data_IF_453170033997
#
_entry.id   IF_453170033997
#
_cell.length_a   1.000
_cell.length_b   1.000
_cell.length_c   1.000
_cell.angle_alpha   90.00
_cell.angle_beta   90.00
_cell.angle_gamma   90.00
#
_symmetry.space_group_name_H-M   'P 1'
#
loop_
_entity.id
_entity.type
_entity.pdbx_description
1 polymer ?
#
# COMPACT_ATOMS: atom_id res chain seq x y z
N UNK A 1 -13.09 -4.53 2.56
CA UNK A 1 -12.31 -4.81 1.34
C UNK A 1 -11.05 -3.99 1.27
N UNK A 2 -9.99 -4.65 1.27
CA UNK A 2 -8.16 -4.23 0.99
C UNK A 2 -8.35 -3.91 -0.48
N UNK A 3 -7.95 -3.09 -0.98
CA UNK A 3 -7.00 -3.21 -2.19
C UNK A 3 -5.58 -2.34 -2.00
N UNK A 4 -4.77 -3.00 -3.13
CA UNK A 4 -3.74 -3.20 -2.55
C UNK A 4 -2.35 -2.93 -4.06
N UNK A 5 -1.52 -2.67 -3.75
CA UNK A 5 -0.42 -2.86 -4.66
C UNK A 5 1.11 -2.84 -4.38
N UNK A 6 1.77 -3.72 -5.04
CA UNK A 6 3.51 -3.83 -4.91
C UNK A 6 4.38 -2.91 -5.97
N UNK A 7 5.56 -1.92 -5.08
CA UNK A 7 5.94 -1.64 -5.74
C UNK A 7 7.32 -2.22 -5.14
N UNK A 8 8.09 -2.72 -6.76
CA UNK A 8 9.36 -2.97 -6.50
C UNK A 8 10.16 -3.31 -8.11
N UNK A 9 10.74 -1.56 -8.38
CA UNK A 9 11.60 -1.87 -9.87
C UNK A 9 9.71 -1.99 -10.91
N UNK A 10 9.04 -1.63 -10.19
CA UNK A 10 7.59 -1.35 -10.88
C UNK A 10 6.64 -1.29 -10.34
N UNK A 11 5.58 -1.45 -10.62
CA UNK A 11 3.76 -1.31 -9.79
C UNK A 11 3.50 -2.74 -10.54
N UNK A 12 2.78 -3.22 -9.80
CA UNK A 12 1.90 -4.42 -9.96
C UNK A 12 0.81 -4.73 -8.77
N UNK A 13 -0.39 -5.30 -9.14
CA UNK A 13 -1.34 -5.07 -8.69
C UNK A 13 -1.16 -6.37 -7.30
N UNK A 14 -1.37 -5.69 -6.04
CA UNK A 14 -1.45 -6.97 -5.06
C UNK A 14 -2.79 -7.95 -5.00
N UNK A 15 -3.57 -7.72 -5.59
CA UNK A 15 -4.88 -8.62 -5.46
C UNK A 15 -4.57 -10.65 -5.56
N UNK A 16 -5.56 -11.03 -4.72
CA UNK A 16 -5.14 -12.27 -4.73
C UNK A 16 -4.16 -12.78 -3.89
N UNK A 17 -3.10 -11.84 -3.61
CA UNK A 17 -1.81 -12.54 -2.61
C UNK A 17 -2.49 -12.04 -1.04
N UNK A 18 -2.03 -12.44 -0.58
CA UNK A 18 -2.26 -12.76 1.42
C UNK A 18 -0.87 -11.65 1.30
N UNK A 19 -1.53 -10.96 2.72
CA UNK A 19 -0.41 -9.95 3.59
C UNK A 19 0.99 -10.38 3.72
N UNK A 20 1.20 -11.56 4.07
CA UNK A 20 2.32 -12.45 4.31
C UNK A 20 3.15 -12.21 3.20
N UNK A 21 2.92 -12.49 2.10
CA UNK A 21 3.65 -12.78 0.81
C UNK A 21 4.28 -11.60 0.28
N UNK A 22 3.70 -10.85 0.71
CA UNK A 22 3.90 -9.56 -0.21
C UNK A 22 4.70 -8.34 1.27
N UNK A 23 4.41 -8.73 2.15
CA UNK A 23 5.02 -8.04 3.13
C UNK A 23 6.35 -8.00 3.77
N UNK A 24 7.43 -8.36 2.90
CA UNK A 24 8.59 -8.45 2.78
C UNK A 24 9.60 -6.94 2.94
N UNK A 25 10.93 -7.19 2.89
CA UNK A 25 12.01 -6.31 3.21
C UNK A 25 12.38 -5.84 1.63
N UNK A 26 12.05 -6.60 0.50
CA UNK A 26 12.46 -6.15 -0.09
C UNK A 26 11.50 -5.14 -1.18
N UNK A 27 10.80 -5.54 -0.46
CA UNK A 27 9.15 -4.70 -1.46
C UNK A 27 8.65 -3.42 -0.61
N UNK A 28 8.16 -2.33 -1.13
CA UNK A 28 6.90 -1.67 -0.82
C UNK A 28 5.69 -1.77 -1.05
N UNK A 29 4.83 -1.70 -0.24
CA UNK A 29 3.34 -2.10 -0.34
C UNK A 29 2.70 -0.66 0.38
N UNK A 30 1.58 -0.24 -0.85
CA UNK A 30 0.69 0.57 -0.20
C UNK A 30 -1.15 -0.48 -0.24
N UNK A 31 -1.29 -0.53 0.92
CA UNK A 31 -2.61 -1.11 1.05
C UNK A 31 -3.69 -0.25 1.81
N UNK A 32 -4.83 -0.30 0.70
CA UNK A 32 -5.79 0.70 1.01
C UNK A 32 -7.49 -0.27 2.05
N UNK A 33 -7.70 0.51 3.16
CA UNK A 33 -8.72 -0.03 3.51
C UNK A 33 -9.59 0.95 3.59
N UNK A 34 -11.10 1.33 3.03
CA UNK A 34 -11.61 2.52 2.43
C UNK A 34 -12.80 2.20 3.41
N UNK A 35 -13.10 1.24 4.21
CA UNK A 35 -14.07 0.96 5.09
C UNK A 35 -13.93 1.55 6.20
N UNK A 36 -12.73 1.04 6.32
CA UNK A 36 -11.67 2.01 7.96
C UNK A 36 -10.65 3.06 8.01
N UNK A 37 -11.44 3.65 6.94
CA UNK A 37 -10.35 4.98 6.43
C UNK A 37 -8.74 4.76 6.86
N UNK A 38 -8.38 3.59 6.69
CA UNK A 38 -6.70 3.55 6.66
C UNK A 38 -5.78 3.25 5.53
N UNK A 39 -4.86 3.54 5.63
CA UNK A 39 -3.80 3.00 4.05
C UNK A 39 -2.62 2.66 5.17
N UNK A 40 -2.28 1.45 4.55
CA UNK A 40 -0.73 1.16 4.97
C UNK A 40 0.25 0.67 4.09
N UNK A 41 1.26 1.89 4.57
CA UNK A 41 2.48 2.20 3.81
C UNK A 41 3.76 1.18 4.45
N UNK A 42 4.24 0.06 3.58
CA UNK A 42 4.76 -0.47 4.25
C UNK A 42 6.04 -0.28 2.98
N UNK A 43 7.63 0.18 3.56
CA UNK A 43 9.00 0.02 2.94
C UNK A 43 9.79 -0.90 3.78
N UNK A 44 10.14 -1.87 2.81
CA UNK A 44 10.67 -2.25 3.17
C UNK A 44 12.16 -2.32 3.60
N UNK A 45 13.16 -2.65 4.17
CA UNK A 45 14.16 -1.97 4.09
C UNK A 45 15.56 -1.58 3.43
N UNK A 46 15.36 -3.72 2.25
CA UNK A 46 16.23 -3.25 0.91
C UNK A 46 15.26 -3.15 -0.46
N UNK A 47 14.29 -2.38 -0.17
CA UNK A 47 13.82 -1.97 -1.25
C UNK A 47 14.68 -0.71 -1.10
N UNK A 48 14.51 -0.28 -2.88
CA UNK A 48 15.20 0.50 -3.70
C UNK A 48 14.87 1.84 -3.17
N UNK A 49 15.69 2.98 -2.79
CA UNK A 49 15.16 4.60 -2.60
C UNK A 49 14.30 5.07 -3.52
N UNK A 50 14.30 5.05 -4.89
CA UNK A 50 12.90 5.32 -6.08
C UNK A 50 11.69 4.70 -4.81
N UNK A 51 11.72 3.45 -4.69
CA UNK A 51 10.37 2.53 -4.47
C UNK A 51 9.82 3.13 -3.40
N UNK A 52 10.75 3.48 -2.46
CA UNK A 52 10.21 3.95 -1.35
C UNK A 52 9.68 5.51 -1.24
N UNK A 53 10.29 5.92 -2.15
CA UNK A 53 9.33 7.21 -2.34
C UNK A 53 8.56 7.38 -3.39
N UNK A 54 8.18 6.34 -4.59
CA UNK A 54 6.67 6.26 -5.11
C UNK A 54 5.90 6.03 -4.58
N UNK A 55 6.07 4.85 -2.86
CA UNK A 55 5.24 4.11 -2.46
C UNK A 55 4.80 5.49 -1.37
N UNK A 56 5.58 6.07 -0.81
CA UNK A 56 4.96 7.40 0.09
C UNK A 56 4.71 8.02 -0.61
N UNK A 57 4.92 8.91 -1.40
CA UNK A 57 4.08 9.93 -2.32
C UNK A 57 2.57 9.23 -3.01
N UNK A 58 2.41 7.61 -3.13
CA UNK A 58 1.29 6.98 -3.60
C UNK A 58 0.08 6.97 -2.21
N UNK A 59 0.84 6.70 -1.14
CA UNK A 59 0.10 7.07 0.37
C UNK A 59 -0.57 8.14 0.37
N UNK A 60 0.33 8.67 0.90
CA UNK A 60 -0.07 10.43 0.78
C UNK A 60 -1.17 10.37 0.21
N UNK A 61 -0.63 10.80 -1.01
CA UNK A 61 -1.63 11.38 -2.51
C UNK A 61 -2.93 10.45 -2.83
N UNK A 62 -2.91 9.64 -2.22
CA UNK A 62 -4.86 8.85 -2.17
C UNK A 62 -5.34 9.19 -0.87
N UNK A 63 -4.83 9.25 0.27
CA UNK A 63 -5.59 9.93 0.98
C UNK A 63 -5.90 11.04 0.84
N UNK A 64 -5.42 11.93 0.21
CA UNK A 64 -5.56 13.58 -0.01
C UNK A 64 -7.09 13.37 -1.23
N UNK A 65 -6.85 11.91 -2.33
CA UNK A 65 -7.86 11.72 -3.46
C UNK A 65 -8.97 11.28 -2.92
N UNK A 66 -8.95 10.53 -1.88
CA UNK A 66 -9.91 9.77 -1.77
C UNK A 66 -10.90 9.80 0.08
N UNK A 67 -9.82 10.38 0.43
CA UNK A 67 -10.56 10.76 1.79
C UNK A 67 -9.98 11.89 2.52
N UNK A 68 -9.75 13.30 1.70
CA UNK A 68 -9.61 14.66 2.06
C UNK A 68 -8.80 14.74 2.81
N UNK A 69 -7.60 14.00 2.89
CA UNK A 69 -6.58 13.66 3.90
C UNK A 69 -6.88 13.57 5.53
N UNK A 70 -8.46 12.59 5.95
CA UNK A 70 -8.69 12.13 7.01
C UNK A 70 -8.27 10.72 7.22
N UNK A 71 -7.67 9.71 6.17
CA UNK A 71 -7.44 8.50 6.56
C UNK A 71 -6.02 8.71 7.58
N UNK A 72 -6.01 7.19 8.26
CA UNK A 72 -5.23 7.17 8.89
C UNK A 72 -4.12 6.70 8.23
N UNK A 73 -2.67 7.14 7.88
CA UNK A 73 -1.75 6.00 7.77
C UNK A 73 -0.64 5.33 8.38
N UNK A 74 -0.56 4.45 8.46
CA UNK A 74 -0.23 2.95 9.24
C UNK A 74 1.39 3.10 8.98
N UNK A 75 2.33 3.35 9.09
CA UNK A 75 4.02 3.15 8.18
C UNK A 75 5.23 2.26 9.55
N UNK A 76 4.06 1.62 10.77
CA UNK A 76 5.13 0.95 11.48
C UNK A 76 4.90 -0.46 11.10
N UNK A 77 5.62 -1.25 10.75
CA UNK A 77 5.77 -2.45 9.92
C UNK A 77 4.92 -3.43 11.08
N UNK A 78 5.33 -3.20 12.60
CA UNK A 78 4.96 -4.21 13.47
C UNK A 78 3.23 -4.20 13.75
N UNK A 79 2.80 -2.92 13.49
CA UNK A 79 1.58 -2.69 13.43
C UNK A 79 0.69 -3.17 12.58
N UNK A 80 1.36 -3.32 11.16
CA UNK A 80 1.16 -3.49 9.93
C UNK A 80 0.47 -5.02 9.51
N UNK A 81 1.83 -5.51 10.29
CA UNK A 81 1.63 -7.29 10.26
C UNK A 81 0.76 -7.69 11.19
N UNK A 82 0.63 -6.94 12.06
CA UNK A 82 -0.65 -7.66 13.12
C UNK A 82 -1.84 -6.76 12.28
N UNK A 83 -2.08 -6.04 12.45
CA UNK A 83 -3.72 -5.65 11.74
C UNK A 83 -4.10 -6.24 10.31
N UNK A 84 -3.16 -6.58 9.39
CA UNK A 84 -3.44 -7.68 8.54
C UNK A 84 -3.01 -9.12 8.31
N UNK A 85 -2.60 -9.60 9.43
CA UNK A 85 -2.31 -10.84 9.40
C UNK A 85 -3.55 -11.66 9.63
N UNK A 86 -4.66 -11.21 9.91
CA UNK A 86 -6.02 -11.96 9.94
C UNK A 86 -6.69 -12.16 8.51
N UNK A 87 -6.28 -11.08 7.34
CA UNK A 87 -6.43 -11.13 6.41
C UNK A 87 -6.12 -12.20 5.27
N UNK A 88 -6.98 -12.90 4.59
CA UNK A 88 -6.50 -14.31 3.70
C UNK A 88 -5.90 -13.65 2.71
N UNK A 89 -6.10 -12.72 1.73
CA UNK A 89 -5.78 -11.74 0.95
C UNK A 89 -6.15 -10.56 0.45
N UNK A 90 -5.27 -9.86 -0.18
CA UNK A 90 -5.77 -8.45 -0.98
C UNK A 90 -7.22 -9.20 -1.65
N UNK A 91 -8.19 -8.48 -1.48
CA UNK A 91 -9.45 -8.24 -3.03
C UNK A 91 -9.22 -7.87 -4.24
N UNK A 92 -8.65 -6.64 -4.38
CA UNK A 92 -8.85 -5.90 -5.57
C UNK A 92 -7.73 -4.93 -5.56
N UNK A 93 -7.68 -4.64 -6.38
CA UNK A 93 -6.43 -3.23 -7.27
C UNK A 93 -6.95 -1.99 -6.28
N UNK A 94 -5.50 -1.18 -6.75
CA UNK A 94 -6.03 0.00 -6.57
C UNK A 94 -5.84 0.68 -8.29
N UNK A 95 -7.21 1.94 -8.51
CA UNK A 95 -7.21 2.08 -9.91
C UNK A 95 -5.48 2.54 -10.41
N UNK A 96 -5.56 2.06 -11.70
CA UNK A 96 -4.32 2.33 -12.88
C UNK A 96 -4.20 3.46 -12.73
N UNK A 97 -5.47 4.47 -13.32
CA UNK A 97 -5.67 5.69 -13.06
C UNK A 97 -5.60 6.80 -12.35
N UNK A 98 -5.68 6.42 -11.11
CA UNK A 98 -5.42 6.68 -10.25
C UNK A 98 -3.75 6.82 -9.42
N UNK A 99 -3.42 5.37 -10.06
CA UNK A 99 -1.88 5.70 -9.62
C UNK A 99 -1.42 6.33 -10.56
N UNK A 100 -1.46 6.21 -11.76
CA UNK A 100 -1.00 6.72 -12.70
C UNK A 100 -0.68 8.41 -12.91
N UNK A 101 -1.84 8.83 -12.27
CA UNK A 101 -2.17 10.46 -12.14
C UNK A 101 -1.00 10.58 -11.11
N UNK A 102 -1.23 10.12 -10.30
CA UNK A 102 -0.04 10.76 -8.88
C UNK A 102 1.36 10.37 -9.21
N UNK A 103 1.72 9.14 -9.41
CA UNK A 103 3.26 8.77 -9.78
C UNK A 103 3.80 9.03 -11.35
N UNK A 104 2.49 8.93 -12.33
CA UNK A 104 2.94 9.76 -13.65
C UNK A 104 3.38 8.52 -14.62
#
# INVERSE_FOLDING_TARGET
MLKGVVINKGITPATDLAPSEILTEENCVVILDEKNKKIYLWRGRSAGISDKFKAARLAHQLNWKLFGGAALVIQRKDVIKKQLNTYPKIDAEISKSVIRSILG
#
